data_IF_578600712048
#
_entry.id   IF_578600712048
#
_cell.length_a   1.000
_cell.length_b   1.000
_cell.length_c   1.000
_cell.angle_alpha   90.00
_cell.angle_beta   90.00
_cell.angle_gamma   90.00
#
_symmetry.space_group_name_H-M   'P 1'
#
loop_
_entity.id
_entity.type
_entity.pdbx_description
1 polymer ?
#
# COMPACT_ATOMS: atom_id res chain seq x y z
N UNK A 1 94.32 18.55 20.85
CA UNK A 1 93.43 19.54 20.58
C UNK A 1 93.00 19.33 19.08
N UNK A 2 91.85 19.46 18.87
CA UNK A 2 90.44 18.43 18.96
C UNK A 2 89.88 18.23 17.98
N UNK A 3 89.70 16.84 17.91
CA UNK A 3 88.20 16.42 16.86
C UNK A 3 87.10 16.98 16.54
N UNK A 4 86.91 17.79 15.62
CA UNK A 4 85.59 18.65 14.89
C UNK A 4 86.25 18.74 13.68
N UNK A 5 85.47 19.06 12.54
CA UNK A 5 84.43 19.31 11.74
C UNK A 5 84.79 18.90 10.53
N UNK A 6 83.49 18.10 10.31
CA UNK A 6 82.53 17.99 9.34
C UNK A 6 81.61 16.77 9.24
N UNK A 7 80.89 16.56 9.99
CA UNK A 7 79.69 15.99 10.08
C UNK A 7 78.53 16.81 10.12
N UNK A 8 78.50 16.86 8.78
CA UNK A 8 77.39 18.25 8.65
C UNK A 8 76.50 18.54 7.40
N UNK A 9 76.68 17.26 6.34
CA UNK A 9 75.66 17.83 5.33
C UNK A 9 75.24 16.44 4.78
N UNK A 10 74.26 15.64 5.65
CA UNK A 10 73.26 15.01 4.92
C UNK A 10 71.33 15.05 5.89
N UNK A 11 71.81 15.51 6.93
CA UNK A 11 70.31 15.85 7.75
C UNK A 11 69.59 17.16 6.89
N UNK A 12 70.71 18.03 6.55
CA UNK A 12 69.73 19.47 6.32
C UNK A 12 69.13 19.04 4.89
N UNK A 13 69.70 18.14 4.09
CA UNK A 13 68.76 18.47 2.93
C UNK A 13 67.75 17.43 2.89
N UNK A 14 67.45 16.51 3.97
CA UNK A 14 66.36 15.24 3.87
C UNK A 14 65.27 16.31 4.70
N UNK A 15 65.44 17.35 5.93
CA UNK A 15 64.56 17.99 6.84
C UNK A 15 63.65 19.12 5.52
N UNK A 16 64.64 19.86 4.88
CA UNK A 16 64.31 20.72 3.46
C UNK A 16 62.91 20.19 2.61
N UNK A 17 63.76 18.74 2.19
CA UNK A 17 62.27 18.20 1.12
C UNK A 17 60.96 17.68 1.60
N UNK A 18 61.11 17.11 2.85
CA UNK A 18 60.42 16.97 4.01
C UNK A 18 58.96 18.11 4.00
N UNK A 19 59.54 19.19 4.73
CA UNK A 19 58.65 20.43 4.85
C UNK A 19 57.72 20.68 3.79
N UNK A 20 58.42 21.07 2.45
CA UNK A 20 57.86 21.49 1.00
C UNK A 20 56.59 20.54 1.22
N UNK A 21 56.90 19.15 1.23
CA UNK A 21 55.77 18.22 0.90
C UNK A 21 54.90 17.94 2.24
N UNK A 22 55.19 18.38 3.46
CA UNK A 22 54.05 18.89 4.06
C UNK A 22 53.15 20.00 3.75
N UNK A 23 53.81 21.26 3.86
CA UNK A 23 53.14 21.98 3.21
C UNK A 23 51.94 22.23 2.40
N UNK A 24 52.27 21.08 1.13
CA UNK A 24 51.32 20.58 -0.07
C UNK A 24 50.50 20.13 0.36
N UNK A 25 50.79 18.86 1.06
CA UNK A 25 49.90 18.12 1.84
C UNK A 25 48.64 18.76 2.82
N UNK A 26 49.26 20.16 3.69
CA UNK A 26 48.23 20.52 4.46
C UNK A 26 47.51 21.67 3.60
N UNK A 27 48.37 22.14 2.77
CA UNK A 27 47.25 22.74 1.38
C UNK A 27 46.13 21.89 0.64
N UNK A 28 46.24 20.89 0.23
CA UNK A 28 45.81 19.69 -0.41
C UNK A 28 44.44 19.58 0.25
N UNK A 29 45.10 18.94 1.82
CA UNK A 29 43.66 18.51 2.88
C UNK A 29 42.82 19.89 3.47
N UNK A 30 43.62 20.84 3.25
CA UNK A 30 42.75 22.27 3.67
C UNK A 30 41.78 22.51 2.14
N UNK A 31 42.02 22.29 1.72
CA UNK A 31 41.28 22.57 -0.11
C UNK A 31 40.02 21.45 -0.06
N UNK A 32 40.20 20.05 0.63
CA UNK A 32 39.58 19.04 0.73
C UNK A 32 38.67 19.17 1.27
N UNK A 33 38.93 19.98 2.83
CA UNK A 33 37.67 20.01 3.79
C UNK A 33 37.01 20.79 3.03
N UNK A 34 37.29 22.50 3.20
CA UNK A 34 36.77 23.09 2.61
C UNK A 34 35.58 22.87 1.30
N UNK A 35 36.14 21.94 0.81
CA UNK A 35 35.58 21.20 -0.59
C UNK A 35 34.36 20.23 0.10
N UNK A 36 34.49 19.37 1.24
CA UNK A 36 33.71 18.43 1.51
C UNK A 36 32.58 19.39 2.23
N UNK A 37 33.13 20.63 3.25
CA UNK A 37 31.93 21.36 3.85
C UNK A 37 30.86 21.81 2.99
N UNK A 38 31.94 22.65 1.59
CA UNK A 38 31.00 23.09 0.26
C UNK A 38 29.93 21.88 -0.21
N UNK A 39 30.10 20.69 0.11
CA UNK A 39 29.18 19.37 -0.93
C UNK A 39 28.09 18.90 0.24
N UNK A 40 28.69 18.92 1.69
CA UNK A 40 28.03 18.93 2.72
C UNK A 40 26.45 19.76 2.94
N UNK A 41 26.36 21.30 2.56
CA UNK A 41 25.69 22.35 2.10
C UNK A 41 24.64 21.90 0.88
N UNK A 42 25.46 21.78 -0.21
CA UNK A 42 24.41 21.43 -1.04
C UNK A 42 23.74 20.23 -0.95
N UNK A 43 24.20 18.97 -0.28
CA UNK A 43 23.98 17.85 0.20
C UNK A 43 22.20 18.32 0.86
N UNK A 44 22.59 19.42 2.07
CA UNK A 44 21.44 19.20 2.69
C UNK A 44 20.51 20.22 1.68
N UNK A 45 21.02 21.27 1.29
CA UNK A 45 20.09 22.00 0.43
C UNK A 45 18.65 21.07 -1.11
N UNK A 46 19.60 19.99 -1.02
CA UNK A 46 18.86 18.98 -2.25
C UNK A 46 17.54 17.88 -1.18
N UNK A 47 18.48 17.68 -0.02
CA UNK A 47 17.21 17.07 0.64
C UNK A 47 16.15 17.85 1.05
N UNK A 48 16.53 19.36 1.30
CA UNK A 48 15.15 20.09 1.79
C UNK A 48 14.59 20.43 0.58
N UNK A 49 14.89 20.69 -0.74
CA UNK A 49 13.94 20.60 -1.65
C UNK A 49 13.23 19.26 -2.05
N UNK A 50 13.97 17.70 -1.96
CA UNK A 50 13.03 16.98 -2.10
C UNK A 50 11.89 17.01 -1.01
N UNK A 51 12.18 17.26 0.10
CA UNK A 51 11.23 17.47 0.83
C UNK A 51 9.89 18.32 1.17
N UNK A 52 10.48 19.24 0.38
CA UNK A 52 9.29 20.36 -0.46
C UNK A 52 8.59 20.25 -1.32
N UNK A 53 9.67 19.93 -2.43
CA UNK A 53 8.53 18.95 -3.85
C UNK A 53 7.53 18.31 -3.36
N UNK A 54 7.98 17.15 -2.90
CA UNK A 54 7.47 16.22 -1.68
C UNK A 54 6.15 16.44 -1.07
N UNK A 55 5.68 17.39 -0.21
CA UNK A 55 5.28 18.92 0.56
C UNK A 55 3.90 19.32 -0.45
N UNK A 56 4.69 20.07 -1.65
CA UNK A 56 3.89 20.68 -2.70
C UNK A 56 3.04 19.89 -3.36
N UNK A 57 3.62 18.51 -4.32
CA UNK A 57 2.80 17.57 -4.72
C UNK A 57 1.42 16.90 -3.98
N UNK A 58 2.20 16.42 -2.70
CA UNK A 58 1.12 16.30 -1.69
C UNK A 58 -0.14 17.05 -1.68
N UNK A 59 0.09 18.06 -1.52
CA UNK A 59 -0.86 19.24 -1.73
C UNK A 59 -1.81 19.39 -2.75
N UNK A 60 -1.42 18.87 -4.10
CA UNK A 60 -1.78 19.14 -4.93
C UNK A 60 -2.59 17.84 -5.16
N UNK A 61 -1.89 16.97 -5.18
CA UNK A 61 -2.36 15.38 -4.92
C UNK A 61 -4.18 15.68 -3.90
N UNK A 62 -4.25 15.98 -3.11
CA UNK A 62 -5.03 16.43 -1.80
C UNK A 62 -6.08 17.65 -2.05
N UNK A 63 -5.71 18.62 -2.78
CA UNK A 63 -6.78 19.55 -3.27
C UNK A 63 -6.95 18.74 -4.37
N UNK A 64 -6.58 17.69 -5.41
CA UNK A 64 -7.55 17.40 -6.36
C UNK A 64 -8.75 16.26 -6.22
N UNK A 65 -7.95 15.11 -5.14
CA UNK A 65 -8.83 13.83 -4.56
C UNK A 65 -10.33 15.40 -3.64
N UNK A 66 -10.15 16.16 -3.18
CA UNK A 66 -10.53 17.59 -2.50
C UNK A 66 -11.81 17.62 -3.60
N UNK A 67 -11.33 18.12 -4.73
CA UNK A 67 -12.13 18.46 -6.10
C UNK A 67 -12.40 17.33 -6.93
N UNK A 68 -12.28 16.34 -7.23
CA UNK A 68 -13.03 14.92 -7.45
C UNK A 68 -14.17 14.63 -6.50
N UNK A 69 -13.97 14.85 -5.33
CA UNK A 69 -14.73 14.57 -4.21
C UNK A 69 -16.17 15.86 -4.07
N UNK A 70 -15.75 17.01 -5.14
CA UNK A 70 -16.91 18.42 -4.35
C UNK A 70 -17.77 18.42 -5.43
N UNK A 71 -17.39 17.55 -7.11
CA UNK A 71 -18.14 17.86 -8.19
C UNK A 71 -19.41 16.94 -8.69
N UNK A 72 -19.80 16.24 -7.34
CA UNK A 72 -20.84 14.85 -7.46
C UNK A 72 -22.26 14.61 -6.41
N UNK A 73 -22.65 16.17 -6.21
CA UNK A 73 -23.64 16.18 -4.78
C UNK A 73 -25.07 15.76 -6.09
N UNK A 74 -24.95 15.07 -7.22
CA UNK A 74 -26.24 14.86 -7.73
C UNK A 74 -25.77 13.42 -8.81
N UNK A 75 -26.17 12.71 -8.39
CA UNK A 75 -27.03 11.30 -9.23
C UNK A 75 -27.38 10.22 -8.23
N UNK A 76 -28.16 9.38 -8.17
CA UNK A 76 -28.41 8.09 -7.71
C UNK A 76 -28.79 7.21 -8.81
N UNK A 77 -28.13 5.80 -8.56
CA UNK A 77 -28.00 4.65 -8.92
C UNK A 77 -29.17 4.26 -10.10
N UNK A 78 -29.36 3.27 -11.37
CA UNK A 78 -29.74 2.11 -11.44
C UNK A 78 -28.76 1.03 -12.03
N UNK A 79 -28.27 -0.19 -11.21
CA UNK A 79 -27.51 -0.94 -11.69
C UNK A 79 -28.59 -2.39 -12.37
N UNK A 80 -28.52 -2.39 -13.67
CA UNK A 80 -29.30 -3.40 -15.07
C UNK A 80 -28.28 -4.60 -14.42
N UNK A 81 -28.52 -6.03 -14.32
CA UNK A 81 -27.85 -7.17 -14.45
C UNK A 81 -27.64 -7.12 -15.64
N UNK A 82 -26.52 -7.38 -16.32
CA UNK A 82 -25.86 -8.12 -16.88
C UNK A 82 -24.54 -8.48 -17.01
N UNK A 83 -24.19 -9.70 -16.90
CA UNK A 83 -22.84 -10.70 -16.96
C UNK A 83 -21.80 -10.40 -16.91
N UNK A 84 -21.23 -9.75 -16.02
CA UNK A 84 -19.47 -9.24 -16.06
C UNK A 84 -19.02 -7.80 -16.08
N UNK A 85 -19.83 -6.91 -16.52
CA UNK A 85 -19.62 -5.48 -16.72
C UNK A 85 -19.86 -4.51 -15.64
N UNK A 86 -18.71 -4.88 -14.60
CA UNK A 86 -18.79 -3.55 -13.65
C UNK A 86 -18.73 -1.88 -15.02
N UNK A 87 -19.62 -1.50 -15.27
CA UNK A 87 -19.51 -0.14 -16.08
C UNK A 87 -18.92 0.90 -14.90
N UNK A 88 -18.12 1.65 -15.20
CA UNK A 88 -17.32 2.58 -14.58
C UNK A 88 -19.25 3.72 -14.45
N UNK A 89 -19.33 3.57 -12.92
CA UNK A 89 -20.46 4.27 -12.54
C UNK A 89 -20.03 4.89 -11.43
N UNK A 90 -19.55 6.41 -11.68
CA UNK A 90 -19.40 7.97 -11.19
C UNK A 90 -20.69 7.85 -9.81
N UNK A 91 -20.11 6.87 -8.71
CA UNK A 91 -20.69 6.58 -7.78
C UNK A 91 -19.71 7.05 -6.24
N UNK A 92 -19.84 8.68 -5.83
CA UNK A 92 -20.15 8.57 -4.87
C UNK A 92 -19.38 7.69 -3.41
N UNK A 93 -17.73 7.85 -3.81
CA UNK A 93 -16.84 8.50 -2.54
C UNK A 93 -17.65 8.70 -1.39
N UNK A 94 -18.99 7.87 -0.75
CA UNK A 94 -19.39 8.38 0.32
C UNK A 94 -17.93 8.00 1.63
N UNK A 95 -17.50 9.06 1.96
CA UNK A 95 -16.95 8.83 2.91
C UNK A 95 -15.53 8.94 3.46
N UNK A 96 -14.66 9.04 3.14
CA UNK A 96 -13.06 9.17 3.84
C UNK A 96 -13.13 10.44 4.01
N UNK A 97 -13.11 10.35 5.37
CA UNK A 97 -12.83 12.19 6.01
C UNK A 97 -11.56 12.65 5.43
N UNK A 98 -11.27 14.05 5.11
CA UNK A 98 -9.85 14.41 4.63
C UNK A 98 -9.47 13.63 5.85
N UNK A 99 -8.88 13.73 7.24
CA UNK A 99 -8.04 13.03 7.83
C UNK A 99 -7.62 11.79 7.67
N UNK A 100 -8.51 10.58 6.41
CA UNK A 100 -7.67 9.74 6.41
C UNK A 100 -6.32 9.65 5.69
N UNK A 101 -6.37 11.15 4.72
CA UNK A 101 -5.38 11.26 4.05
C UNK A 101 -4.00 11.27 4.80
N UNK A 102 -4.63 11.95 5.98
CA UNK A 102 -3.01 12.57 7.03
C UNK A 102 -2.22 11.04 7.96
N UNK A 103 -2.78 9.46 7.23
CA UNK A 103 -1.63 8.68 7.78
C UNK A 103 -0.25 8.50 7.12
N UNK A 104 0.96 8.57 7.57
CA UNK A 104 1.99 8.56 7.15
C UNK A 104 1.89 7.06 5.66
N UNK A 105 0.74 6.44 5.77
CA UNK A 105 0.93 5.29 5.09
C UNK A 105 -0.02 5.55 3.54
N UNK A 106 -0.93 6.83 3.68
CA UNK A 106 -1.15 7.16 2.52
C UNK A 106 -0.50 8.24 1.77
N UNK A 107 0.51 8.84 2.48
CA UNK A 107 1.16 9.46 2.50
C UNK A 107 2.22 9.22 1.83
N UNK A 108 2.81 7.94 2.18
CA UNK A 108 3.91 6.83 0.81
C UNK A 108 3.19 6.50 -0.10
N UNK A 109 1.60 6.18 0.00
CA UNK A 109 1.51 5.53 -1.17
C UNK A 109 0.83 6.39 -2.33
N UNK A 110 0.79 7.73 -2.15
CA UNK A 110 0.90 8.61 -2.89
C UNK A 110 1.88 9.38 -4.06
N UNK A 111 2.83 9.00 -3.13
CA UNK A 111 4.33 9.55 -3.31
C UNK A 111 5.12 8.64 -4.27
N UNK A 112 4.52 7.49 -4.04
CA UNK A 112 4.99 6.65 -4.87
C UNK A 112 4.64 6.40 -6.41
N UNK A 113 3.24 6.54 -6.80
CA UNK A 113 2.75 6.66 -7.77
C UNK A 113 2.37 8.61 -8.74
N UNK A 114 3.04 7.71 -9.84
CA UNK A 114 2.67 9.04 -10.58
C UNK A 114 1.49 9.67 -10.88
N UNK A 115 1.31 11.02 -11.23
CA UNK A 115 -0.08 11.51 -11.10
C UNK A 115 -0.61 10.92 -12.36
N UNK A 116 0.08 11.35 -13.50
CA UNK A 116 -0.49 10.24 -14.58
C UNK A 116 -1.02 9.12 -14.21
N UNK A 117 -0.95 8.20 -13.56
CA UNK A 117 -1.59 6.93 -13.19
C UNK A 117 -2.92 6.68 -12.64
N UNK A 118 -3.25 7.92 -12.16
CA UNK A 118 -4.63 8.10 -10.98
C UNK A 118 -5.98 7.93 -12.06
N UNK A 119 -5.62 8.19 -13.14
CA UNK A 119 -6.95 8.40 -14.04
C UNK A 119 -6.81 7.59 -14.92
N UNK A 120 -5.95 6.31 -14.84
CA UNK A 120 -5.57 5.67 -15.88
C UNK A 120 -6.61 3.83 -15.50
N UNK A 121 -7.17 3.92 -17.22
CA UNK A 121 -7.38 2.21 -17.02
C UNK A 121 -6.72 1.26 -16.55
N UNK A 122 -7.67 0.52 -15.49
CA UNK A 122 -7.03 -0.88 -15.34
C UNK A 122 -8.29 -2.05 -15.38
N UNK A 123 -7.06 -2.85 -16.31
CA UNK A 123 -8.58 -3.98 -16.64
C UNK A 123 -8.16 -4.60 -15.77
N UNK A 124 -8.33 -5.67 -14.42
CA UNK A 124 -8.75 -6.26 -13.96
C UNK A 124 -9.58 -7.79 -14.46
N UNK A 125 -8.69 -8.37 -14.58
CA UNK A 125 -9.49 -10.29 -14.99
C UNK A 125 -9.07 -11.40 -14.00
N UNK A 126 -10.62 -11.62 -13.59
CA UNK A 126 -11.06 -12.86 -12.73
C UNK A 126 -11.74 -13.70 -13.65
N UNK A 127 -11.23 -15.17 -13.44
CA UNK A 127 -11.38 -16.15 -14.37
C UNK A 127 -11.78 -15.34 -15.17
N UNK A 128 -13.12 -16.00 -16.18
CA UNK A 128 -13.99 -15.40 -17.20
C UNK A 128 -14.36 -13.94 -17.12
N UNK A 129 -14.21 -12.91 -16.32
CA UNK A 129 -14.85 -11.87 -16.34
C UNK A 129 -13.53 -10.76 -16.47
N UNK A 130 -13.68 -9.79 -16.75
CA UNK A 130 -13.08 -8.54 -16.87
C UNK A 130 -13.61 -7.03 -16.21
N UNK A 131 -13.32 -6.81 -15.68
CA UNK A 131 -13.23 -5.12 -14.89
C UNK A 131 -12.29 -4.44 -15.24
N UNK A 132 -13.32 -3.27 -15.78
CA UNK A 132 -12.25 -1.80 -16.64
C UNK A 132 -12.78 -0.90 -15.53
N UNK A 133 -11.58 -0.62 -14.20
CA UNK A 133 -11.98 0.10 -13.00
C UNK A 133 -10.25 1.26 -13.07
N UNK A 134 -10.60 2.47 -12.17
CA UNK A 134 -9.65 3.32 -12.06
C UNK A 134 -8.63 2.59 -10.96
N UNK A 135 -7.61 2.90 -10.70
CA UNK A 135 -6.32 2.66 -9.83
C UNK A 135 -6.52 2.81 -8.62
N UNK A 136 -6.95 4.05 -8.34
CA UNK A 136 -6.97 4.97 -6.71
C UNK A 136 -7.75 4.14 -6.21
N UNK A 137 -8.93 4.30 -6.11
CA UNK A 137 -9.67 3.59 -5.41
C UNK A 137 -9.21 1.91 -4.95
N UNK A 138 -8.97 1.01 -5.86
CA UNK A 138 -8.37 -0.44 -5.65
C UNK A 138 -7.17 -0.05 -4.37
N UNK A 139 -6.18 0.74 -4.75
CA UNK A 139 -4.66 0.72 -4.10
C UNK A 139 -4.37 1.13 -2.77
N UNK A 140 -6.02 1.76 -2.17
CA UNK A 140 -5.97 2.65 -1.10
C UNK A 140 -6.47 1.33 -0.27
N UNK A 141 -7.34 0.57 -1.05
CA UNK A 141 -7.58 -0.43 -0.05
C UNK A 141 -7.03 -2.25 0.27
N UNK A 142 -6.62 -2.16 -1.50
CA UNK A 142 -6.48 -3.21 -1.47
C UNK A 142 -4.61 -3.65 -1.26
N UNK A 143 -4.07 -4.14 -0.50
CA UNK A 143 -2.52 -4.75 -0.47
C UNK A 143 -2.06 -5.32 -1.52
N UNK A 144 -2.97 -5.95 -2.29
CA UNK A 144 -2.40 -7.26 -3.80
C UNK A 144 -2.01 -6.51 -4.94
N UNK A 145 -3.31 -5.64 -4.97
CA UNK A 145 -3.79 -3.99 -6.08
C UNK A 145 -2.56 -3.61 -5.89
N UNK A 146 -2.01 -2.82 -4.76
CA UNK A 146 -0.76 -1.87 -4.99
C UNK A 146 0.64 -2.77 -5.07
N UNK A 147 1.05 -3.69 -4.32
CA UNK A 147 2.22 -4.60 -4.23
C UNK A 147 2.09 -5.13 -6.47
N UNK A 148 0.79 -5.56 -6.80
CA UNK A 148 1.39 -5.78 -8.38
C UNK A 148 1.53 -4.91 -9.00
N UNK A 149 1.04 -3.10 -8.91
CA UNK A 149 1.23 -2.18 -9.69
C UNK A 149 3.07 -1.52 -9.17
N UNK A 150 3.03 -1.87 -7.92
CA UNK A 150 4.77 -1.28 -7.84
C UNK A 150 5.66 -2.61 -8.49
N UNK A 151 5.53 -3.54 -8.24
CA UNK A 151 6.05 -4.25 -9.19
C UNK A 151 6.15 -4.79 -10.71
N UNK A 152 5.67 -4.15 -11.18
CA UNK A 152 4.96 -3.69 -12.88
C UNK A 152 6.42 -2.57 -13.12
N UNK A 153 7.13 -3.39 -13.53
CA UNK A 153 8.21 -2.25 -14.05
C UNK A 153 8.47 -1.09 -14.95
N UNK A 154 7.39 -1.68 -16.47
CA UNK A 154 6.77 -0.64 -16.89
C UNK A 154 5.04 0.22 -15.98
N UNK A 155 5.47 1.65 -16.26
CA UNK A 155 4.48 2.45 -16.12
C UNK A 155 3.01 2.40 -16.78
N UNK A 156 3.23 1.47 -17.56
CA UNK A 156 1.71 1.43 -18.61
C UNK A 156 0.99 0.01 -18.30
N UNK A 157 1.44 -0.89 -17.13
CA UNK A 157 0.38 -1.80 -16.63
C UNK A 157 -0.75 -1.31 -16.51
N UNK A 158 -1.61 -1.54 -17.56
CA UNK A 158 -3.01 -1.51 -17.38
C UNK A 158 -4.22 -2.38 -17.44
N UNK A 159 -3.55 -3.77 -17.40
CA UNK A 159 -3.82 -5.10 -17.35
C UNK A 159 -3.53 -6.00 -15.96
N UNK A 160 -4.50 -6.32 -15.32
CA UNK A 160 -3.32 -7.49 -13.92
C UNK A 160 -4.86 -8.56 -14.35
N UNK A 161 -4.17 -10.19 -13.79
CA UNK A 161 -5.01 -11.36 -14.07
C UNK A 161 -4.55 -11.56 -12.45
N UNK A 162 -6.00 -11.93 -11.88
CA UNK A 162 -6.03 -12.10 -10.43
C UNK A 162 -6.54 -13.61 -10.71
N UNK A 163 -5.18 -14.68 -10.64
CA UNK A 163 -5.75 -16.39 -10.42
C UNK A 163 -6.18 -16.53 -8.80
N UNK A 164 -7.08 -17.71 -8.94
CA UNK A 164 -7.21 -18.54 -7.45
C UNK A 164 -8.28 -17.54 -6.37
N UNK A 165 -8.62 -16.53 -6.83
CA UNK A 165 -9.86 -16.11 -6.13
C UNK A 165 -11.06 -16.71 -5.76
N UNK A 166 -11.39 -17.34 -4.33
CA UNK A 166 -12.24 -18.27 -4.22
C UNK A 166 -13.85 -17.31 -4.46
N UNK A 167 -14.35 -17.74 -4.73
CA UNK A 167 -15.68 -16.86 -5.23
C UNK A 167 -15.88 -16.10 -6.70
N UNK A 168 -14.64 -16.45 -7.41
CA UNK A 168 -14.12 -15.57 -8.74
C UNK A 168 -14.90 -14.19 -8.89
N UNK A 169 -15.39 -13.91 -9.85
CA UNK A 169 -15.40 -12.67 -10.16
C UNK A 169 -16.68 -11.78 -9.17
N UNK A 170 -17.44 -12.72 -8.50
CA UNK A 170 -18.38 -12.31 -7.86
C UNK A 170 -18.23 -11.63 -6.25
N UNK A 171 -16.97 -12.43 -5.61
CA UNK A 171 -16.47 -11.74 -4.88
C UNK A 171 -15.79 -10.62 -5.42
N UNK A 172 -14.66 -10.97 -5.98
CA UNK A 172 -14.13 -9.15 -6.43
C UNK A 172 -14.40 -8.03 -6.93
N UNK A 173 -16.11 -8.82 -7.28
CA UNK A 173 -17.01 -7.13 -7.18
C UNK A 173 -17.47 -6.53 -6.29
N UNK A 174 -17.78 -8.10 -5.02
CA UNK A 174 -17.95 -7.03 -3.90
C UNK A 174 -16.77 -6.12 -3.29
N UNK A 175 -15.73 -7.37 -2.94
CA UNK A 175 -14.55 -6.10 -2.69
C UNK A 175 -14.56 -5.30 -3.99
N UNK A 176 -14.43 -4.96 -4.66
CA UNK A 176 -14.21 -3.80 -5.73
C UNK A 176 -15.39 -2.58 -5.20
N UNK A 177 -16.66 -3.10 -4.98
CA UNK A 177 -17.47 -1.96 -4.26
C UNK A 177 -16.99 -1.53 -3.14
N UNK A 178 -16.55 -1.92 -2.16
CA UNK A 178 -16.05 -1.48 -0.96
C UNK A 178 -14.58 -0.67 -1.04
N UNK A 179 -14.04 -0.84 -2.43
CA UNK A 179 -12.70 -0.43 -2.29
C UNK A 179 -13.82 1.40 -2.88
N UNK A 180 -14.20 1.08 -3.55
CA UNK A 180 -15.00 2.64 -4.48
C UNK A 180 -15.76 3.25 -3.54
N UNK A 181 -15.97 2.66 -2.36
CA UNK A 181 -17.04 3.09 -1.05
C UNK A 181 -18.41 2.90 -0.91
N UNK A 182 -18.69 2.00 -2.13
CA UNK A 182 -20.02 1.70 -1.89
C UNK A 182 -20.49 0.90 -0.60
N UNK A 183 -21.39 1.19 0.00
CA UNK A 183 -21.52 0.43 1.23
C UNK A 183 -22.38 -0.90 0.78
N UNK A 184 -21.04 -2.16 1.37
CA UNK A 184 -21.68 -3.35 0.99
C UNK A 184 -21.79 -4.17 2.50
N UNK A 185 -23.22 -4.58 2.28
CA UNK A 185 -23.50 -5.07 3.56
C UNK A 185 -23.33 -6.34 3.94
N UNK A 186 -22.87 -6.87 4.98
CA UNK A 186 -22.73 -8.03 5.76
C UNK A 186 -23.12 -8.55 6.41
N UNK A 187 -23.39 -9.87 5.87
CA UNK A 187 -24.59 -10.66 5.86
C UNK A 187 -24.13 -12.16 5.94
N UNK A 188 -24.91 -12.76 6.99
CA UNK A 188 -24.76 -14.19 7.49
C UNK A 188 -24.67 -15.05 5.54
N UNK A 189 -25.30 -14.72 4.70
CA UNK A 189 -24.90 -15.29 3.51
C UNK A 189 -23.66 -14.90 2.64
N UNK A 190 -22.97 -14.11 2.93
CA UNK A 190 -22.06 -12.97 1.83
C UNK A 190 -20.91 -13.05 2.88
N UNK A 191 -20.62 -13.83 3.97
CA UNK A 191 -19.51 -13.10 5.59
C UNK A 191 -18.01 -13.77 5.02
N UNK A 192 -18.68 -15.07 4.35
CA UNK A 192 -17.49 -15.98 4.23
C UNK A 192 -17.32 -15.71 2.86
N UNK A 193 -17.56 -15.24 2.07
CA UNK A 193 -17.00 -14.65 0.66
C UNK A 193 -16.26 -13.75 0.80
N UNK A 194 -16.73 -12.67 1.13
CA UNK A 194 -16.35 -11.30 1.75
C UNK A 194 -14.70 -11.61 2.38
N UNK A 195 -15.07 -12.30 3.21
CA UNK A 195 -13.47 -12.79 4.27
C UNK A 195 -13.07 -13.60 3.62
N UNK A 196 -12.96 -14.07 2.33
CA UNK A 196 -12.03 -14.90 1.57
C UNK A 196 -11.14 -14.00 0.67
N UNK A 197 -12.64 -12.68 -0.17
CA UNK A 197 -11.97 -11.74 -1.12
C UNK A 197 -11.09 -10.73 -0.37
N UNK A 198 -11.17 -10.68 0.74
CA UNK A 198 -10.66 -9.55 1.37
C UNK A 198 -9.23 -9.83 2.37
N UNK A 199 -9.42 -10.97 2.22
CA UNK A 199 -7.91 -12.05 2.41
C UNK A 199 -6.61 -12.23 1.48
N UNK A 200 -7.38 -12.45 0.15
CA UNK A 200 -6.80 -12.57 -1.24
C UNK A 200 -6.31 -11.33 -1.72
N UNK A 201 -7.21 -10.16 -1.66
CA UNK A 201 -6.95 -8.79 -1.76
C UNK A 201 -6.42 -8.01 -0.81
N UNK A 202 -5.90 -8.77 0.29
CA UNK A 202 -4.87 -8.07 1.06
C UNK A 202 -5.69 -6.64 2.30
N UNK A 203 -6.48 -6.84 2.52
CA UNK A 203 -7.46 -5.63 2.31
C UNK A 203 -7.41 -5.65 3.95
N UNK A 204 -6.24 -5.57 5.01
CA UNK A 204 -6.33 -5.48 5.97
C UNK A 204 -6.13 -3.65 6.79
N UNK A 205 -6.01 -3.92 8.19
CA UNK A 205 -6.09 -2.43 8.99
C UNK A 205 -4.43 -1.61 8.24
N UNK A 206 -3.42 -2.29 8.06
CA UNK A 206 -2.10 -1.97 7.93
C UNK A 206 -2.17 -0.73 6.32
N UNK A 207 -3.33 -1.50 5.83
CA UNK A 207 -3.44 -1.16 4.17
C UNK A 207 -4.70 0.22 4.38
N UNK A 208 -5.37 0.56 5.35
CA UNK A 208 -6.55 1.25 5.44
C UNK A 208 -7.49 0.90 6.63
N UNK A 209 -7.85 1.99 7.70
CA UNK A 209 -8.54 1.98 8.43
C UNK A 209 -10.00 1.34 7.93
N UNK A 210 -10.70 0.44 9.29
CA UNK A 210 -12.00 -0.62 8.96
C UNK A 210 -12.19 -1.12 7.87
N UNK A 211 -10.89 -1.55 6.90
CA UNK A 211 -11.08 -2.29 5.75
C UNK A 211 -11.76 -3.84 5.63
N UNK A 212 -11.93 -4.17 4.99
CA UNK A 212 -13.36 -5.53 5.03
C UNK A 212 -12.37 -6.74 5.55
N UNK A 213 -11.27 -6.64 5.97
CA UNK A 213 -11.29 -8.26 6.76
C UNK A 213 -11.42 -7.95 7.94
N UNK A 214 -11.34 -6.60 8.83
CA UNK A 214 -11.41 -6.63 10.13
C UNK A 214 -13.15 -6.43 10.64
N UNK A 215 -13.87 -5.85 9.35
CA UNK A 215 -15.23 -6.17 9.21
C UNK A 215 -16.09 -7.06 9.46
N UNK A 216 -15.51 -7.85 8.34
CA UNK A 216 -15.96 -9.38 8.44
C UNK A 216 -16.01 -10.22 9.43
N UNK A 217 -14.55 -9.89 10.43
CA UNK A 217 -13.92 -10.61 11.60
C UNK A 217 -14.71 -10.13 12.38
N UNK A 218 -15.42 -9.18 12.83
CA UNK A 218 -16.10 -8.32 13.68
C UNK A 218 -17.80 -8.81 13.61
N UNK A 219 -18.54 -8.94 12.24
CA UNK A 219 -19.28 -10.00 11.98
C UNK A 219 -19.60 -10.88 12.52
N UNK A 220 -18.49 -11.87 12.12
CA UNK A 220 -18.14 -13.35 12.82
C UNK A 220 -18.66 -13.60 13.83
N UNK A 221 -17.50 -12.77 14.74
CA UNK A 221 -17.44 -12.59 15.96
C UNK A 221 -18.83 -12.24 16.86
N UNK A 222 -19.23 -11.24 16.12
CA UNK A 222 -20.72 -10.73 17.31
C UNK A 222 -22.12 -11.04 16.70
N UNK A 223 -21.90 -11.70 15.33
CA UNK A 223 -23.49 -12.32 14.69
C UNK A 223 -23.44 -13.69 14.57
N UNK A 224 -22.27 -14.55 14.37
CA UNK A 224 -21.91 -15.90 13.82
C UNK A 224 -20.95 -16.88 14.97
N UNK A 225 -20.48 -16.64 15.75
CA UNK A 225 -20.19 -17.29 16.91
C UNK A 225 -20.45 -17.36 18.05
N UNK A 226 -21.83 -16.23 18.32
CA UNK A 226 -22.53 -16.90 19.77
C UNK A 226 -24.31 -17.36 18.62
N UNK A 227 -24.28 -17.78 17.94
CA UNK A 227 -25.85 -18.36 17.25
C UNK A 227 -25.57 -19.48 16.52
N UNK A 228 -25.82 -20.95 17.18
CA UNK A 228 -25.63 -22.12 16.74
C UNK A 228 -25.73 -22.30 15.51
N UNK A 229 -27.63 -21.90 15.02
CA UNK A 229 -27.59 -21.93 13.81
C UNK A 229 -27.18 -21.07 12.75
N UNK A 230 -26.58 -20.09 12.90
CA UNK A 230 -25.93 -19.19 12.04
C UNK A 230 -24.37 -19.96 11.62
N UNK A 231 -23.86 -20.46 12.71
CA UNK A 231 -22.55 -21.46 12.48
C UNK A 231 -22.61 -22.41 11.56
N UNK A 232 -23.79 -23.50 11.79
CA UNK A 232 -24.25 -24.43 11.24
C UNK A 232 -24.16 -23.72 9.89
N UNK A 233 -24.59 -22.99 9.62
CA UNK A 233 -25.28 -22.05 8.12
C UNK A 233 -23.84 -21.58 7.46
N UNK A 234 -23.22 -20.64 7.88
CA UNK A 234 -21.74 -20.35 7.86
C UNK A 234 -20.74 -21.61 7.50
N UNK A 235 -20.69 -22.47 8.38
CA UNK A 235 -19.77 -23.40 7.90
C UNK A 235 -20.47 -24.42 6.75
N UNK A 236 -21.27 -24.66 6.17
CA UNK A 236 -21.99 -24.83 5.21
C UNK A 236 -21.42 -24.14 4.51
N UNK A 237 -21.71 -23.07 4.10
CA UNK A 237 -21.00 -21.38 3.16
C UNK A 237 -20.05 -21.74 2.74
N UNK A 238 -19.10 -22.43 3.73
CA UNK A 238 -17.73 -22.65 3.60
C UNK A 238 -17.14 -23.78 2.40
N UNK A 239 -18.06 -24.93 2.32
CA UNK A 239 -17.85 -26.14 1.38
C UNK A 239 -17.71 -25.81 -0.14
N UNK A 240 -18.61 -24.43 -0.36
CA UNK A 240 -18.71 -24.13 -1.58
C UNK A 240 -17.48 -23.15 -2.39
N UNK A 241 -16.54 -23.14 -1.49
CA UNK A 241 -15.40 -21.96 -1.41
C UNK A 241 -14.08 -23.07 -1.12
N UNK A 242 -14.36 -24.18 -0.59
CA UNK A 242 -13.10 -25.17 -0.15
C UNK A 242 -11.80 -25.06 -1.47
N UNK A 243 -10.59 -24.67 -1.59
CA UNK A 243 -9.63 -25.18 -0.34
C UNK A 243 -9.23 -24.11 0.49
N UNK A 244 -9.77 -22.36 -0.21
CA UNK A 244 -9.37 -21.26 0.44
C UNK A 244 -10.16 -21.15 1.74
N UNK A 245 -11.30 -21.66 1.83
CA UNK A 245 -11.74 -21.27 3.37
C UNK A 245 -11.46 -22.09 4.95
N UNK A 246 -10.48 -23.05 4.34
CA UNK A 246 -9.42 -24.04 5.31
C UNK A 246 -8.07 -22.70 5.58
N UNK A 247 -8.23 -21.49 4.21
CA UNK A 247 -6.62 -20.86 4.83
C UNK A 247 -6.66 -19.56 5.73
N UNK A 248 -7.85 -19.64 6.01
CA UNK A 248 -8.22 -18.44 6.49
C UNK A 248 -8.80 -18.60 7.74
N UNK A 249 -8.50 -19.77 8.33
CA UNK A 249 -8.65 -20.65 9.41
C UNK A 249 -10.15 -20.41 10.15
N UNK A 250 -10.90 -20.29 9.19
CA UNK A 250 -12.48 -20.32 9.53
C UNK A 250 -13.15 -20.86 10.07
N UNK A 251 -13.10 -22.07 8.77
CA UNK A 251 -13.40 -23.52 9.33
C UNK A 251 -13.22 -24.19 10.61
N UNK A 252 -11.52 -24.29 10.65
CA UNK A 252 -11.49 -24.73 12.27
C UNK A 252 -12.17 -23.94 13.58
N UNK A 253 -12.49 -22.49 13.26
CA UNK A 253 -13.12 -21.73 14.37
C UNK A 253 -14.49 -21.87 14.68
N UNK A 254 -15.09 -22.19 13.60
CA UNK A 254 -16.29 -22.52 13.87
C UNK A 254 -16.70 -24.08 14.10
N UNK A 255 -15.77 -24.76 13.75
CA UNK A 255 -16.03 -26.49 13.74
C UNK A 255 -15.74 -26.22 15.87
N UNK A 256 -14.41 -25.85 16.37
CA UNK A 256 -14.46 -25.26 17.27
C UNK A 256 -15.37 -24.42 18.63
N UNK A 257 -16.14 -24.05 17.87
CA UNK A 257 -17.16 -22.73 18.45
C UNK A 257 -18.08 -24.44 18.67
N UNK A 258 -18.48 -24.68 17.29
CA UNK A 258 -19.71 -25.65 17.75
C UNK A 258 -19.49 -26.93 18.77
N UNK A 259 -18.38 -27.72 18.59
CA UNK A 259 -17.49 -28.43 19.54
C UNK A 259 -17.81 -28.40 20.96
N UNK A 260 -17.31 -27.06 20.93
CA UNK A 260 -17.55 -26.03 22.42
C UNK A 260 -18.74 -25.96 22.97
N UNK A 261 -20.26 -25.72 22.36
CA UNK A 261 -21.22 -25.71 22.76
C UNK A 261 -21.37 -26.73 22.91
N UNK A 262 -21.31 -28.26 22.12
CA UNK A 262 -21.80 -29.32 22.45
C UNK A 262 -21.35 -29.51 23.98
N UNK A 263 -19.67 -29.54 23.72
CA UNK A 263 -19.73 -29.99 25.63
C UNK A 263 -20.03 -29.23 26.76
N UNK A 264 -20.78 -27.98 26.54
CA UNK A 264 -21.24 -27.44 27.83
C UNK A 264 -22.62 -27.87 28.27
N UNK A 265 -23.63 -28.40 27.27
CA UNK A 265 -24.66 -28.85 27.49
C UNK A 265 -24.84 -30.51 28.54
#
# INVERSE_FOLDING_TARGET
MLLQITYQDKATQTDIIEDDALEKIHKTLTTLSLKVDSMGNEIEKVKTNEVKLKSEAMTQITQQCAELCRSEDNKILEIKEDVGTLHKSHNVYQSTTPDSFKTPYIQHCILEMPISDVASDLTIEVESASFALDKFPLVLRSGRIRKLLLEAKDTKVSRINLTGLSGGSDAFELAAKFCYGVNVEITISNVVLLRCAARFMEMTEDISEKNLKIRTELFLKDKVFPNISNLIFVLHRCETLLPVSEEVNLVSQLINTITNNACKE
#
